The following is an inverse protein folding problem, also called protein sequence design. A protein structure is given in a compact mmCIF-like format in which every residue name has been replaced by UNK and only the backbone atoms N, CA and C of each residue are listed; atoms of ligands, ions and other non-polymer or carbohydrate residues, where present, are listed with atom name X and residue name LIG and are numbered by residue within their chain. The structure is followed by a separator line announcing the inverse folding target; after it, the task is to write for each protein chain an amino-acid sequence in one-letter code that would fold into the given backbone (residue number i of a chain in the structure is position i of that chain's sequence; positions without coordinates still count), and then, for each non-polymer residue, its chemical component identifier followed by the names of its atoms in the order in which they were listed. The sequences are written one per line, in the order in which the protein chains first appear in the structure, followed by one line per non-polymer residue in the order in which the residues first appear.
data_IF_351675784905
#
_entry.id   IF_351675784905
#
_cell.length_a   1.000
_cell.length_b   1.000
_cell.length_c   1.000
_cell.angle_alpha   90.00
_cell.angle_beta   90.00
_cell.angle_gamma   90.00
#
_symmetry.space_group_name_H-M   'P 1'
#
loop_
_entity.id
_entity.type
_entity.pdbx_description
1 polymer ?
#
# COMPACT_ATOMS: atom_id res chain seq x y z
N UNK A 1 1.80 12.30 -14.10
CA UNK A 1 0.52 11.70 -14.34
C UNK A 1 -0.48 12.79 -13.57
N UNK A 2 -1.57 12.95 -13.79
CA UNK A 2 -2.81 13.78 -13.13
C UNK A 2 -3.12 13.08 -11.73
N UNK A 3 -3.37 13.62 -10.75
CA UNK A 3 -2.96 12.57 -9.31
C UNK A 3 -5.16 12.71 -9.19
N UNK A 4 -5.39 12.25 -10.05
CA UNK A 4 -7.51 11.70 -10.01
C UNK A 4 -6.73 10.09 -10.78
N UNK A 5 -6.06 10.00 -11.58
CA UNK A 5 -5.46 9.24 -12.24
C UNK A 5 -4.83 8.10 -11.88
N UNK A 6 -4.07 8.86 -10.63
CA UNK A 6 -2.77 8.14 -9.73
C UNK A 6 -3.30 7.12 -8.61
N UNK A 7 -4.55 8.26 -8.57
CA UNK A 7 -5.22 7.93 -7.50
C UNK A 7 -6.14 6.66 -7.63
N UNK A 8 -6.97 6.76 -8.66
CA UNK A 8 -7.90 5.50 -9.43
C UNK A 8 -6.97 4.56 -9.21
N UNK A 9 -5.80 4.80 -10.39
CA UNK A 9 -4.72 3.51 -10.83
C UNK A 9 -4.22 2.67 -10.09
N UNK A 10 -3.79 3.45 -8.95
CA UNK A 10 -2.66 3.20 -8.20
C UNK A 10 -2.90 1.79 -7.02
N UNK A 11 -4.21 2.11 -6.68
CA UNK A 11 -4.75 1.39 -5.90
C UNK A 11 -5.62 0.33 -6.44
N UNK A 12 -6.28 0.33 -7.28
CA UNK A 12 -6.54 -0.71 -8.34
C UNK A 12 -4.97 -1.82 -8.86
N UNK A 13 -4.03 -1.20 -9.08
CA UNK A 13 -2.90 -2.20 -9.36
C UNK A 13 -2.02 -2.39 -8.99
N UNK A 14 -2.04 -1.42 -7.76
CA UNK A 14 -1.10 -2.17 -6.55
C UNK A 14 -1.65 -3.11 -5.52
N UNK A 15 -1.01 -4.39 -5.39
CA UNK A 15 -0.84 -5.40 -3.83
C UNK A 15 0.03 -5.62 -3.04
N UNK A 16 -0.52 -5.26 -1.78
CA UNK A 16 0.33 -5.60 -0.76
C UNK A 16 0.02 -6.52 0.04
N UNK A 17 1.33 -7.11 0.54
CA UNK A 17 1.00 -8.73 1.74
C UNK A 17 2.31 -8.91 2.10
N UNK A 18 2.15 -10.32 2.89
CA UNK A 18 3.24 -10.91 3.00
C UNK A 18 3.90 -10.95 2.07
N UNK A 19 5.21 -10.68 2.20
CA UNK A 19 6.59 -11.16 1.78
C UNK A 19 6.77 -12.26 0.82
N UNK A 20 6.59 -13.85 1.59
CA UNK A 20 5.97 -14.86 1.38
C UNK A 20 5.07 -15.19 0.53
N UNK A 21 4.08 -14.66 0.87
CA UNK A 21 2.61 -15.13 -0.05
C UNK A 21 2.55 -13.91 -0.98
N UNK A 22 2.99 -12.90 -1.39
CA UNK A 22 2.65 -12.11 -2.45
C UNK A 22 2.72 -12.81 -3.70
N UNK A 23 4.00 -13.32 -4.34
CA UNK A 23 3.65 -14.38 -5.51
C UNK A 23 2.38 -15.05 -5.76
N UNK A 24 2.10 -15.39 -4.49
CA UNK A 24 0.82 -16.52 -4.71
C UNK A 24 -0.55 -15.66 -5.06
N UNK A 25 -0.76 -14.27 -4.27
CA UNK A 25 -2.17 -13.53 -4.25
C UNK A 25 -2.23 -12.93 -5.85
N UNK A 26 -0.68 -12.82 -6.25
CA UNK A 26 -0.62 -12.48 -7.90
C UNK A 26 -1.26 -12.99 -8.59
N UNK A 27 -0.70 -14.42 -8.72
CA UNK A 27 -1.18 -15.41 -9.28
C UNK A 27 -2.75 -15.71 -9.77
N UNK A 28 -3.25 -15.80 -8.25
CA UNK A 28 -4.95 -16.39 -8.16
C UNK A 28 -5.42 -15.42 -8.40
N UNK A 29 -4.88 -13.85 -8.12
CA UNK A 29 -5.83 -12.66 -8.41
C UNK A 29 -6.64 -12.61 -7.22
N UNK A 30 -6.47 -13.22 -6.17
CA UNK A 30 -6.57 -12.70 -4.98
C UNK A 30 -6.30 -11.57 -4.03
N UNK A 31 -7.30 -10.83 -3.70
CA UNK A 31 -7.09 -9.48 -3.13
C UNK A 31 -5.59 -9.39 -2.17
N UNK A 32 -5.21 -8.22 -1.65
CA UNK A 32 -4.18 -8.48 -1.23
C UNK A 32 -4.42 -7.09 0.55
N UNK A 33 -3.65 -7.06 1.29
CA UNK A 33 -4.26 -5.75 2.39
C UNK A 33 -4.64 -4.82 1.10
N UNK A 34 -6.10 -3.81 2.18
CA UNK A 34 -6.50 -2.76 1.57
C UNK A 34 -5.33 -1.51 1.35
N UNK A 35 -5.64 -0.80 0.72
CA UNK A 35 -5.08 0.53 0.48
C UNK A 35 -6.11 1.85 0.75
N UNK A 36 -6.24 2.26 1.45
CA UNK A 36 -7.45 3.56 1.55
C UNK A 36 -6.68 4.56 1.86
N UNK A 37 -7.15 5.76 0.75
CA UNK A 37 -6.63 7.07 0.68
C UNK A 37 -6.77 7.68 2.23
N UNK A 38 -5.96 8.52 2.46
CA UNK A 38 -5.86 9.65 3.85
C UNK A 38 -5.71 11.02 2.99
N UNK A 39 -7.04 11.62 3.24
CA UNK A 39 -6.90 13.08 2.33
C UNK A 39 -5.99 13.87 3.30
N UNK A 40 -5.61 13.58 4.47
CA UNK A 40 -5.12 14.16 5.19
C UNK A 40 -3.35 13.06 5.96
N UNK A 41 -2.27 13.52 5.53
CA UNK A 41 -1.37 12.49 6.14
C UNK A 41 -1.25 12.81 7.84
N UNK A 42 -0.97 11.66 8.59
CA UNK A 42 -0.79 11.74 10.21
C UNK A 42 0.55 12.95 10.75
N UNK A 43 0.15 13.31 11.59
CA UNK A 43 1.18 14.66 11.96
C UNK A 43 2.58 14.34 11.95
N UNK A 44 2.90 13.28 12.46
CA UNK A 44 4.26 12.33 12.79
C UNK A 44 4.71 12.25 11.26
N UNK A 45 4.04 12.27 9.66
CA UNK A 45 4.56 12.35 8.81
C UNK A 45 4.96 13.58 7.93
N UNK A 46 6.07 14.08 7.62
CA UNK A 46 6.43 15.43 6.67
C UNK A 46 5.28 15.58 5.57
N UNK A 47 4.81 16.20 5.11
CA UNK A 47 4.00 16.58 4.09
C UNK A 47 4.69 17.12 3.24
N UNK A 48 4.54 16.22 2.17
CA UNK A 48 5.17 16.21 0.56
C UNK A 48 3.97 16.84 -0.36
N UNK A 49 4.41 18.13 -0.88
CA UNK A 49 3.33 18.06 -2.34
C UNK A 49 3.63 17.24 -3.20
N UNK A 50 2.53 16.76 -3.84
CA UNK A 50 1.97 15.73 -5.03
C UNK A 50 2.35 14.52 -4.94
N UNK A 51 2.31 13.90 -3.60
CA UNK A 51 2.28 12.82 -3.17
C UNK A 51 0.95 12.74 -2.48
N UNK A 52 0.37 11.48 -3.00
CA UNK A 52 -1.08 10.45 -2.21
C UNK A 52 -0.59 9.47 -1.22
N UNK A 53 -1.35 9.62 -0.07
CA UNK A 53 -1.19 9.41 1.37
C UNK A 53 -2.30 7.76 1.29
N UNK A 54 -1.96 6.87 2.01
CA UNK A 54 -2.68 5.58 1.83
C UNK A 54 -2.35 4.69 3.43
N UNK A 55 -3.55 5.06 3.85
CA UNK A 55 -3.78 3.56 5.01
C UNK A 55 -3.56 2.50 4.24
N UNK A 56 -2.46 1.37 5.19
CA UNK A 56 -2.91 -0.09 5.09
C UNK A 56 -3.43 -0.14 5.99
N UNK A 57 -5.01 -0.85 5.80
CA UNK A 57 -6.60 -1.63 6.43
C UNK A 57 -5.17 -2.74 6.92
N UNK A 58 -5.06 -2.83 8.42
CA UNK A 58 -4.56 -3.79 9.63
C UNK A 58 -5.28 -4.55 10.12
N UNK A 59 -6.07 -5.40 8.84
CA UNK A 59 -7.19 -6.24 9.05
C UNK A 59 -7.08 -7.85 8.66
N UNK A 60 -7.54 -8.94 8.67
CA UNK A 60 -7.64 -10.03 8.15
C UNK A 60 -6.46 -10.84 8.14
N UNK A 61 -6.84 -11.99 7.75
CA UNK A 61 -5.88 -12.85 7.57
C UNK A 61 -4.32 -12.38 7.18
N UNK A 62 -4.21 -11.88 6.43
CA UNK A 62 -3.14 -11.13 5.76
C UNK A 62 -2.17 -10.42 6.92
N UNK A 63 -2.94 -9.40 7.42
CA UNK A 63 -2.46 -8.54 8.50
C UNK A 63 -1.76 -9.51 9.50
N UNK A 64 -2.74 -10.01 10.07
CA UNK A 64 -2.01 -11.39 11.24
C UNK A 64 -0.99 -12.09 10.81
N UNK A 65 -0.70 -12.41 9.52
CA UNK A 65 0.37 -13.19 8.89
C UNK A 65 1.18 -12.52 9.30
N UNK A 66 1.91 -10.77 8.83
CA UNK A 66 2.38 -10.09 8.86
C UNK A 66 2.67 -9.84 9.91
N UNK A 67 1.72 -9.36 11.23
CA UNK A 67 2.52 -9.23 12.73
C UNK A 67 3.22 -10.52 13.14
N UNK A 68 2.53 -11.84 12.52
CA UNK A 68 3.12 -13.14 13.19
C UNK A 68 4.75 -13.27 12.46
N UNK A 69 4.78 -13.09 11.23
CA UNK A 69 6.24 -13.80 10.37
C UNK A 69 6.78 -13.20 10.29
N UNK A 70 6.56 -11.74 10.18
CA UNK A 70 7.37 -9.74 9.52
C UNK A 70 6.93 -10.37 8.33
N UNK A 71 7.61 -9.21 7.18
CA UNK A 71 8.25 -8.94 5.92
C UNK A 71 6.32 -8.63 5.64
N UNK A 72 6.72 -7.51 5.00
CA UNK A 72 5.51 -7.18 3.98
C UNK A 72 6.10 -6.91 2.67
N UNK A 73 5.39 -7.49 1.65
CA UNK A 73 5.72 -6.76 0.03
C UNK A 73 4.36 -5.70 -0.48
N UNK A 74 5.46 -5.30 -1.77
CA UNK A 74 4.59 -4.44 -2.59
C UNK A 74 4.57 -5.40 -4.12
N UNK A 75 3.78 -5.10 -4.44
CA UNK A 75 3.89 -5.41 -6.09
C UNK A 75 2.99 -4.53 -7.16
N UNK A 76 3.12 -3.59 -8.06
CA UNK A 76 2.36 -2.82 -8.61
C UNK A 76 2.25 -3.37 -10.17
N UNK A 77 1.31 -3.75 -10.52
CA UNK A 77 1.25 -4.20 -12.06
C UNK A 77 0.70 -2.85 -13.06
N UNK A 78 1.14 -1.85 -13.37
CA UNK A 78 1.32 -1.01 -14.23
C UNK A 78 1.86 -0.04 -14.23
N UNK A 79 1.71 0.88 -15.34
CA UNK A 79 3.27 1.62 -15.64
C UNK A 79 2.75 2.98 -15.08
N UNK A 80 3.75 3.22 -13.90
CA UNK A 80 3.62 4.64 -13.32
C UNK A 80 5.07 5.30 -13.38
N UNK A 81 5.23 5.80 -14.93
CA UNK A 81 6.58 6.68 -14.98
C UNK A 81 6.98 7.99 -13.80
N UNK A 82 7.99 7.32 -13.23
CA UNK A 82 8.58 7.97 -12.35
C UNK A 82 8.04 8.22 -10.95
N UNK A 83 7.34 7.04 -10.40
CA UNK A 83 6.87 6.30 -9.14
C UNK A 83 7.50 6.38 -8.13
N UNK A 84 7.42 7.12 -7.44
CA UNK A 84 8.06 7.07 -5.93
C UNK A 84 6.98 6.70 -4.65
N UNK A 85 7.78 5.93 -4.35
CA UNK A 85 6.78 5.27 -2.77
C UNK A 85 7.81 5.26 -1.75
N UNK A 86 6.81 5.12 -0.27
CA UNK A 86 7.53 5.52 0.79
C UNK A 86 6.52 4.75 1.50
N UNK A 87 7.27 4.19 2.28
CA UNK A 87 6.36 3.10 3.44
C UNK A 87 6.67 3.29 5.01
N UNK A 88 5.36 3.94 5.67
CA UNK A 88 5.81 5.03 6.98
C UNK A 88 5.21 4.12 8.16
N UNK A 89 6.14 3.63 9.11
CA UNK A 89 5.40 3.22 10.15
C UNK A 89 4.85 4.11 11.78
N UNK A 90 4.05 4.67 11.59
CA UNK A 90 3.08 5.63 12.79
C UNK A 90 2.96 4.88 14.13
N UNK A 91 3.48 5.30 15.16
CA UNK A 91 3.06 4.44 16.67
C UNK A 91 1.72 5.52 16.69
N UNK A 92 0.76 4.70 16.94
CA UNK A 92 -0.12 5.43 17.76
C UNK A 92 0.35 5.50 19.30
N UNK A 93 -0.47 6.82 19.95
CA UNK A 93 -0.16 7.27 21.17
C UNK A 93 -0.82 6.67 22.05
#
# INVERSE_FOLDING_TARGET
MPTDVLLQHFAAQTKIGPSDRLPELIRSHSAGLALQVLPVPPRQIPFQAGYIYYDIRREGALWEHIARYGGMAMHTAGEFPGLETELWGVRDK
#
